data_IF_002671570154
#
_entry.id   IF_002671570154
#
_cell.length_a   1.000
_cell.length_b   1.000
_cell.length_c   1.000
_cell.angle_alpha   90.00
_cell.angle_beta   90.00
_cell.angle_gamma   90.00
#
_symmetry.space_group_name_H-M   'P 1'
#
loop_
_entity.id
_entity.type
_entity.pdbx_description
1 polymer ?
#
# COMPACT_ATOMS: atom_id res chain seq x y z
N UNK A 1 -7.05 8.01 -12.90
CA UNK A 1 -6.33 7.20 -14.03
C UNK A 1 -6.38 5.36 -13.08
N UNK A 2 -6.60 4.58 -14.36
CA UNK A 2 -7.33 3.19 -14.53
C UNK A 2 -5.93 2.41 -14.03
N UNK A 3 -5.51 1.40 -12.90
CA UNK A 3 -4.20 0.94 -13.57
C UNK A 3 -4.62 -0.49 -12.84
N UNK A 4 -5.86 -1.39 -13.59
CA UNK A 4 -6.26 -2.84 -13.62
C UNK A 4 -5.35 -3.52 -14.79
N UNK A 5 -4.90 -4.21 -14.65
CA UNK A 5 -3.91 -5.16 -16.12
C UNK A 5 -4.29 -6.49 -15.20
N UNK A 6 -5.15 -6.90 -16.15
CA UNK A 6 -5.37 -8.28 -16.61
C UNK A 6 -5.71 -8.42 -18.13
N UNK A 7 -5.27 -9.43 -18.79
CA UNK A 7 -5.46 -9.82 -20.00
C UNK A 7 -5.08 -11.09 -20.69
N UNK A 8 -5.25 -11.31 -22.37
CA UNK A 8 -4.98 -12.47 -22.95
C UNK A 8 -3.50 -11.84 -23.68
N UNK A 9 -2.66 -13.29 -23.40
CA UNK A 9 -1.45 -12.95 -24.79
C UNK A 9 -2.39 -13.26 -26.12
N UNK A 10 -1.97 -11.71 -26.80
CA UNK A 10 -2.40 -11.70 -28.19
C UNK A 10 -1.05 -12.09 -29.35
N UNK A 11 -0.05 -11.66 -28.56
CA UNK A 11 1.16 -11.91 -29.24
C UNK A 11 2.46 -12.18 -28.55
N UNK A 12 3.54 -12.32 -28.64
CA UNK A 12 5.00 -12.75 -27.70
C UNK A 12 5.96 -11.83 -28.55
N UNK A 13 6.86 -11.21 -27.80
CA UNK A 13 7.98 -10.59 -28.58
C UNK A 13 9.31 -11.59 -28.32
N UNK A 14 10.05 -10.99 -29.87
CA UNK A 14 11.44 -11.58 -29.50
C UNK A 14 12.16 -11.99 -28.40
N UNK A 15 12.73 -13.02 -27.85
CA UNK A 15 13.27 -12.96 -26.64
C UNK A 15 12.27 -13.18 -25.18
N UNK A 16 11.31 -13.06 -25.64
CA UNK A 16 9.93 -13.63 -24.06
C UNK A 16 10.35 -14.88 -24.22
N UNK A 17 10.14 -15.99 -23.04
CA UNK A 17 10.18 -17.41 -23.52
C UNK A 17 8.90 -17.45 -21.84
N UNK A 18 8.24 -16.77 -20.88
CA UNK A 18 7.42 -17.30 -19.73
C UNK A 18 6.36 -17.22 -20.33
N UNK A 19 5.75 -16.69 -21.62
CA UNK A 19 4.41 -16.80 -21.90
C UNK A 19 4.26 -17.32 -23.21
N UNK A 20 2.81 -17.66 -23.53
CA UNK A 20 2.36 -18.43 -25.15
C UNK A 20 1.44 -17.04 -25.29
N UNK A 21 0.74 -17.36 -26.49
CA UNK A 21 -0.60 -16.50 -27.12
C UNK A 21 -1.27 -18.01 -26.25
N UNK A 22 -2.72 -17.05 -25.60
CA UNK A 22 -3.78 -17.84 -25.05
C UNK A 22 -3.75 -17.40 -23.35
N UNK A 23 -2.37 -17.42 -23.03
CA UNK A 23 -2.57 -16.98 -21.84
C UNK A 23 -2.89 -16.01 -21.28
N UNK A 24 -3.74 -15.85 -19.88
CA UNK A 24 -4.36 -15.26 -19.09
C UNK A 24 -3.38 -14.92 -18.21
N UNK A 25 -3.53 -13.54 -18.34
CA UNK A 25 -2.05 -12.96 -17.40
C UNK A 25 -2.56 -11.71 -16.84
N UNK A 26 -1.97 -11.36 -15.38
CA UNK A 26 -1.95 -9.88 -15.04
C UNK A 26 -0.84 -9.25 -14.44
N UNK A 27 -1.05 -8.20 -14.14
CA UNK A 27 0.32 -7.04 -14.04
C UNK A 27 0.45 -5.72 -13.10
N UNK A 28 1.20 -5.04 -12.89
CA UNK A 28 1.54 -3.84 -12.41
C UNK A 28 2.48 -2.83 -13.20
N UNK A 29 1.81 -2.39 -14.50
CA UNK A 29 3.07 -2.00 -15.18
C UNK A 29 2.82 -0.76 -15.82
N UNK A 30 3.55 0.65 -15.84
CA UNK A 30 3.25 2.11 -16.41
C UNK A 30 4.52 2.89 -16.58
N UNK A 31 5.31 2.50 -17.59
CA UNK A 31 6.50 3.25 -17.84
C UNK A 31 6.13 4.05 -18.44
N UNK A 32 5.57 3.99 -19.96
CA UNK A 32 4.86 4.64 -20.99
C UNK A 32 3.81 4.62 -21.23
N UNK A 33 3.00 5.56 -22.23
CA UNK A 33 1.95 6.06 -22.92
C UNK A 33 1.23 4.25 -23.53
N UNK A 34 2.39 3.55 -23.96
CA UNK A 34 2.11 2.44 -25.07
C UNK A 34 1.88 1.37 -23.65
N UNK A 35 1.84 1.30 -22.41
CA UNK A 35 1.81 0.31 -21.49
C UNK A 35 0.96 0.76 -20.36
N UNK A 36 -0.05 1.62 -20.89
CA UNK A 36 -1.15 1.97 -20.38
C UNK A 36 -2.37 1.04 -19.87
N UNK A 37 -2.95 0.62 -18.86
CA UNK A 37 -4.25 -0.16 -19.19
C UNK A 37 -5.36 0.14 -19.95
N UNK A 38 -5.52 1.26 -20.30
CA UNK A 38 -7.01 2.03 -20.84
C UNK A 38 -7.29 1.86 -22.20
N UNK A 39 -7.08 0.68 -22.98
CA UNK A 39 -6.71 0.40 -24.25
C UNK A 39 -6.96 -1.06 -24.65
N UNK A 40 -7.10 -0.74 -26.06
CA UNK A 40 -7.60 -2.64 -26.09
C UNK A 40 -6.02 -3.71 -26.62
N UNK A 41 -5.27 -3.30 -26.78
CA UNK A 41 -4.27 -3.43 -26.65
C UNK A 41 -3.11 -2.58 -26.14
N UNK A 42 -1.82 -3.43 -25.23
CA UNK A 42 -1.48 -3.19 -24.56
C UNK A 42 0.45 -3.69 -24.46
N UNK A 43 1.66 -3.47 -24.78
CA UNK A 43 2.24 -3.88 -24.86
C UNK A 43 3.11 -3.85 -23.57
N UNK A 44 3.79 -4.57 -22.34
CA UNK A 44 4.07 -4.90 -21.77
C UNK A 44 5.58 -5.33 -21.46
N UNK A 45 6.55 -5.43 -20.41
CA UNK A 45 7.85 -6.20 -20.41
C UNK A 45 6.90 -7.57 -19.66
N UNK A 46 7.91 -8.57 -19.71
CA UNK A 46 7.57 -9.83 -19.64
C UNK A 46 7.45 -9.99 -17.88
N UNK A 47 8.67 -9.39 -17.39
CA UNK A 47 8.77 -9.53 -15.98
C UNK A 47 7.67 -9.12 -15.29
N UNK A 48 6.79 -7.90 -14.80
CA UNK A 48 6.10 -7.99 -13.80
C UNK A 48 4.57 -8.01 -14.30
N UNK A 49 4.77 -8.68 -15.17
CA UNK A 49 3.61 -10.45 -15.82
C UNK A 49 3.67 -11.36 -14.58
N UNK A 50 2.06 -11.57 -13.91
CA UNK A 50 2.27 -13.19 -13.67
C UNK A 50 0.87 -13.88 -14.48
N UNK A 51 1.25 -15.47 -14.53
CA UNK A 51 -0.33 -15.96 -14.85
C UNK A 51 -1.38 -15.95 -13.90
N UNK A 52 -2.77 -15.58 -14.61
CA UNK A 52 -3.85 -16.19 -13.77
C UNK A 52 -3.83 -17.27 -13.15
N UNK A 53 -4.22 -17.80 -12.29
CA UNK A 53 -4.37 -18.99 -11.24
C UNK A 53 -6.04 -19.38 -11.79
N UNK A 54 -5.83 -20.84 -11.91
CA UNK A 54 -6.77 -21.26 -12.83
C UNK A 54 -8.32 -21.55 -11.66
N UNK A 55 -9.58 -21.12 -12.62
CA UNK A 55 -10.71 -20.67 -11.64
C UNK A 55 -10.37 -19.56 -11.50
N UNK A 56 -9.83 -18.38 -11.48
CA UNK A 56 -9.65 -16.80 -11.06
C UNK A 56 -10.18 -16.31 -12.27
N UNK A 57 -11.46 -15.74 -12.10
CA UNK A 57 -11.83 -14.51 -13.73
C UNK A 57 -10.76 -13.72 -13.80
N UNK A 58 -10.53 -13.18 -15.35
CA UNK A 58 -9.43 -12.14 -15.89
C UNK A 58 -9.92 -10.44 -14.84
N UNK A 59 -11.85 -10.21 -14.84
CA UNK A 59 -12.46 -9.29 -13.71
C UNK A 59 -11.39 -9.45 -12.14
N UNK A 60 -11.55 -10.52 -11.68
CA UNK A 60 -10.82 -10.42 -10.26
C UNK A 60 -9.75 -10.75 -10.83
N UNK A 61 -8.61 -11.22 -11.38
CA UNK A 61 -7.33 -10.72 -11.46
C UNK A 61 -6.67 -9.32 -11.66
N UNK A 62 -7.63 -8.51 -12.43
CA UNK A 62 -7.31 -7.28 -12.63
C UNK A 62 -7.78 -6.24 -11.38
N UNK A 63 -8.20 -7.04 -10.18
CA UNK A 63 -8.63 -6.00 -8.99
C UNK A 63 -7.10 -5.93 -8.17
N UNK A 64 -5.87 -6.95 -8.16
CA UNK A 64 -5.06 -7.52 -7.26
C UNK A 64 -3.99 -6.57 -7.58
N UNK A 65 -3.25 -6.30 -8.44
CA UNK A 65 -1.82 -5.74 -8.74
C UNK A 65 -1.38 -4.46 -8.07
N UNK A 66 -2.23 -3.65 -8.56
CA UNK A 66 -2.21 -2.14 -8.01
C UNK A 66 -1.75 -2.12 -6.74
N UNK A 67 -3.19 -3.03 -5.87
CA UNK A 67 -3.46 -2.78 -4.54
C UNK A 67 -2.45 -3.67 -3.90
N UNK A 68 -2.23 -4.94 -4.48
CA UNK A 68 -1.36 -5.46 -3.76
C UNK A 68 0.17 -5.20 -3.66
N UNK A 69 0.70 -4.33 -5.00
CA UNK A 69 1.89 -4.27 -4.98
C UNK A 69 2.48 -2.68 -3.91
N UNK A 70 1.43 -1.89 -4.15
CA UNK A 70 1.09 -0.96 -3.03
C UNK A 70 0.70 -1.36 -1.35
N UNK A 71 0.55 -2.27 -1.15
CA UNK A 71 0.16 -2.70 0.23
C UNK A 71 1.78 -2.97 0.79
N UNK A 72 2.55 -3.98 0.07
CA UNK A 72 3.23 -4.91 0.35
C UNK A 72 4.64 -3.88 0.16
N UNK A 73 4.75 -3.04 -1.55
CA UNK A 73 6.12 -2.11 -1.08
C UNK A 73 5.94 -1.45 0.36
N UNK A 74 4.70 -0.72 0.70
CA UNK A 74 4.54 0.32 1.58
C UNK A 74 5.10 -0.28 3.20
N UNK A 75 4.43 -1.41 3.18
CA UNK A 75 4.91 -2.77 4.50
C UNK A 75 6.03 -2.69 4.70
N UNK A 76 6.86 -3.76 3.41
CA UNK A 76 8.37 -3.46 3.63
C UNK A 76 8.78 -2.04 3.49
N UNK A 77 9.15 -1.50 2.21
CA UNK A 77 10.08 -0.74 2.39
C UNK A 77 9.85 0.74 2.95
N UNK A 78 8.73 0.87 3.51
CA UNK A 78 8.24 2.12 4.22
C UNK A 78 8.09 2.04 5.18
N UNK A 79 7.54 0.93 6.31
CA UNK A 79 7.30 0.53 7.57
C UNK A 79 8.34 -0.42 7.89
N UNK A 80 8.92 -0.96 6.96
CA UNK A 80 10.54 -1.95 7.58
C UNK A 80 9.60 -3.40 7.60
N UNK A 81 8.13 -3.28 7.33
CA UNK A 81 8.21 -5.10 7.63
C UNK A 81 9.11 -5.92 7.21
N UNK A 82 9.16 -6.88 7.57
CA UNK A 82 10.18 -8.14 7.17
C UNK A 82 8.96 -9.20 6.22
N UNK A 83 9.28 -9.02 5.03
CA UNK A 83 8.51 -9.56 4.17
C UNK A 83 9.32 -10.52 2.93
N UNK A 84 10.11 -11.01 3.72
CA UNK A 84 11.06 -12.40 2.41
C UNK A 84 9.97 -12.89 1.64
N UNK A 85 10.87 -12.59 0.06
CA UNK A 85 9.97 -13.25 -1.04
C UNK A 85 11.32 -14.21 -1.78
N UNK A 86 10.81 -15.56 -2.19
CA UNK A 86 10.05 -15.99 -1.57
C UNK A 86 9.59 -16.05 -0.04
N UNK A 87 8.43 -16.69 0.47
CA UNK A 87 7.91 -16.80 1.98
C UNK A 87 8.71 -17.59 1.81
N UNK A 88 9.95 -18.12 3.15
CA UNK A 88 10.44 -19.50 3.67
C UNK A 88 8.81 -20.26 4.67
N UNK A 89 8.73 -21.59 4.38
CA UNK A 89 8.19 -22.20 4.99
C UNK A 89 8.52 -21.94 6.81
N UNK A 90 8.00 -22.10 7.21
CA UNK A 90 7.84 -21.84 8.85
C UNK A 90 8.49 -20.45 9.19
N UNK A 91 8.95 -19.21 8.34
CA UNK A 91 9.01 -18.00 8.85
C UNK A 91 8.19 -17.66 9.96
N UNK A 92 8.84 -16.65 10.87
CA UNK A 92 8.12 -15.72 11.66
C UNK A 92 9.34 -14.60 11.95
N UNK A 93 8.80 -13.75 11.94
CA UNK A 93 9.55 -12.57 11.96
C UNK A 93 9.69 -12.37 13.78
N UNK A 94 10.74 -11.86 14.41
CA UNK A 94 11.22 -11.47 15.50
C UNK A 94 10.05 -10.74 16.22
N UNK A 95 9.48 -9.78 15.42
CA UNK A 95 8.45 -8.53 15.52
C UNK A 95 7.35 -9.15 15.18
N UNK A 96 6.73 -10.13 15.33
CA UNK A 96 5.31 -10.93 14.84
C UNK A 96 4.50 -10.30 15.63
N UNK A 97 5.01 -10.05 17.34
CA UNK A 97 3.97 -9.40 18.08
C UNK A 97 3.63 -7.17 18.43
N UNK A 98 5.00 -7.26 17.21
CA UNK A 98 4.62 -5.29 16.89
C UNK A 98 3.41 -4.83 17.04
N UNK A 99 2.55 -3.89 17.63
CA UNK A 99 1.83 -3.59 16.99
C UNK A 99 1.81 -2.76 15.34
N UNK A 100 1.31 -3.56 14.27
CA UNK A 100 0.67 -2.84 13.16
C UNK A 100 -1.01 -2.13 13.07
N UNK A 101 -0.58 -0.83 12.76
CA UNK A 101 -2.19 0.08 12.75
C UNK A 101 -2.28 0.26 11.43
N UNK A 102 -3.58 -0.51 10.98
CA UNK A 102 -3.92 -0.84 9.58
C UNK A 102 -5.21 0.89 9.45
N UNK A 103 -4.73 2.00 9.20
CA UNK A 103 -6.29 2.89 9.28
C UNK A 103 -6.82 3.16 7.86
N UNK A 104 -8.21 2.71 7.34
CA UNK A 104 -8.62 2.55 6.40
C UNK A 104 -8.44 1.24 6.25
N UNK A 105 -9.06 0.20 6.71
CA UNK A 105 -8.53 -1.44 6.73
C UNK A 105 -9.02 -2.06 5.88
N UNK A 106 -10.40 -1.04 5.57
CA UNK A 106 -11.83 -1.37 4.81
C UNK A 106 -11.45 -0.69 2.89
N UNK A 107 -10.10 -0.28 2.94
CA UNK A 107 -9.65 -0.09 1.77
C UNK A 107 -9.60 -1.07 0.77
N UNK A 108 -9.36 -0.91 -0.73
CA UNK A 108 -8.45 -1.97 -1.71
C UNK A 108 -7.29 -2.41 -0.65
N UNK A 109 -6.51 -1.07 -0.77
CA UNK A 109 -5.31 -1.57 -0.14
C UNK A 109 -5.13 -1.84 1.15
N UNK A 110 -5.82 -1.72 1.75
CA UNK A 110 -5.70 -1.78 3.56
C UNK A 110 -6.31 -3.04 3.77
N UNK A 111 -7.30 -3.59 3.11
CA UNK A 111 -7.34 -5.29 3.09
C UNK A 111 -6.46 -6.52 2.62
N UNK A 112 -5.59 -5.42 1.43
CA UNK A 112 -4.58 -6.57 1.43
C UNK A 112 -3.52 -5.86 2.46
N UNK A 113 -3.23 -5.15 2.83
CA UNK A 113 -2.31 -4.85 4.02
C UNK A 113 -2.50 -5.97 4.80
N UNK A 114 -3.54 -5.81 5.50
CA UNK A 114 -4.45 -6.81 6.56
C UNK A 114 -3.89 -8.62 6.38
N UNK A 115 -4.08 -8.52 5.05
CA UNK A 115 -3.75 -10.33 4.51
C UNK A 115 -2.40 -10.64 4.67
N UNK A 116 -1.83 -9.76 4.12
CA UNK A 116 -0.60 -9.99 3.83
C UNK A 116 0.45 -10.23 5.11
N UNK A 117 -0.03 -8.99 6.12
CA UNK A 117 0.17 -9.11 7.63
C UNK A 117 -0.03 -10.33 7.95
N UNK A 118 -0.81 -11.14 7.80
CA UNK A 118 -1.36 -12.57 8.61
C UNK A 118 -0.81 -13.09 8.19
N UNK A 119 -0.61 -13.24 6.58
CA UNK A 119 0.16 -14.20 5.97
C UNK A 119 1.74 -14.65 6.09
N UNK A 120 2.14 -13.55 6.70
CA UNK A 120 3.40 -13.13 6.86
C UNK A 120 3.53 -13.31 8.51
N UNK A 121 2.68 -14.10 9.37
CA UNK A 121 2.39 -14.36 11.13
C UNK A 121 2.79 -13.16 11.87
N UNK A 122 2.08 -12.20 11.29
CA UNK A 122 2.24 -10.93 11.85
C UNK A 122 0.31 -11.22 13.00
N UNK A 123 1.05 -11.07 14.12
CA UNK A 123 -0.45 -11.31 14.96
C UNK A 123 -1.22 -10.16 15.96
N UNK A 124 -0.52 -8.97 15.61
CA UNK A 124 -1.21 -7.80 16.39
C UNK A 124 -1.20 -6.64 15.18
N UNK A 125 -2.41 -6.76 14.64
CA UNK A 125 -2.96 -6.16 13.44
C UNK A 125 -3.85 -5.52 13.97
N UNK A 126 -4.01 -3.69 13.88
CA UNK A 126 -4.81 -3.31 14.08
C UNK A 126 -6.04 -2.52 13.20
N UNK A 127 -7.02 -3.03 12.73
CA UNK A 127 -7.63 -2.81 11.87
C UNK A 127 -8.58 -1.51 11.94
N UNK A 128 -8.75 -0.15 11.38
CA UNK A 128 -9.31 0.78 11.42
C UNK A 128 -10.26 1.08 10.21
N UNK A 129 -12.12 0.87 10.41
CA UNK A 129 -13.28 0.70 9.43
C UNK A 129 -14.18 0.89 10.36
N UNK A 130 -15.38 1.35 9.11
CA UNK A 130 -16.82 1.65 9.54
C UNK A 130 -16.96 -0.01 10.16
N UNK A 131 -18.12 0.16 11.33
CA UNK A 131 -18.15 -0.91 11.99
C UNK A 131 -19.01 -2.06 11.20
N UNK A 132 -19.46 -1.75 10.23
CA UNK A 132 -20.12 -2.75 9.10
C UNK A 132 -19.34 -3.85 8.35
N UNK A 133 -18.18 -3.11 8.41
CA UNK A 133 -16.60 -4.18 7.86
C UNK A 133 -15.76 -4.95 9.08
N UNK A 134 -16.20 -4.59 10.32
CA UNK A 134 -15.11 -5.33 10.84
C UNK A 134 -15.26 -6.53 11.18
N UNK A 135 -16.28 -7.47 11.07
CA UNK A 135 -16.15 -8.74 10.22
C UNK A 135 -14.82 -9.22 9.33
N UNK A 136 -15.39 -8.38 8.86
CA UNK A 136 -14.74 -9.00 7.40
C UNK A 136 -13.05 -8.64 7.45
N UNK A 137 -12.98 -7.56 8.21
CA UNK A 137 -11.05 -7.38 8.51
C UNK A 137 -11.03 -8.25 9.44
N UNK A 138 -11.61 -8.79 10.49
CA UNK A 138 -11.22 -9.52 11.20
C UNK A 138 -11.00 -11.37 10.27
N UNK A 139 -12.09 -11.40 9.56
CA UNK A 139 -11.54 -12.41 8.78
C UNK A 139 -10.57 -12.25 7.96
N UNK A 140 -9.61 -11.19 7.64
CA UNK A 140 -8.61 -10.90 7.12
C UNK A 140 -7.52 -10.74 7.96
N UNK A 141 -7.53 -11.33 9.09
CA UNK A 141 -6.56 -11.25 10.10
C UNK A 141 -6.21 -10.07 11.54
N UNK A 142 -7.01 -9.10 11.16
CA UNK A 142 -6.95 -7.94 12.08
C UNK A 142 -7.61 -8.69 13.24
N UNK A 143 -6.40 -8.61 14.63
CA UNK A 143 -6.37 -9.08 16.45
C UNK A 143 -7.68 -7.96 16.69
N UNK A 144 -7.39 -6.85 16.51
CA UNK A 144 -8.15 -5.78 16.85
C UNK A 144 -8.79 -4.86 15.70
N UNK A 145 -9.84 -4.14 15.92
CA UNK A 145 -10.96 -3.66 15.31
C UNK A 145 -11.57 -2.48 15.82
N UNK A 146 -11.27 -1.43 15.26
CA UNK A 146 -11.69 -0.07 15.70
C UNK A 146 -12.79 0.98 14.81
N UNK A 147 -13.79 1.73 15.04
CA UNK A 147 -14.70 2.44 14.23
C UNK A 147 -14.56 3.75 14.24
N UNK A 148 -13.66 4.26 13.60
CA UNK A 148 -12.76 5.74 13.01
C UNK A 148 -14.75 6.80 13.22
N UNK A 149 -15.62 6.49 13.42
CA UNK A 149 -16.78 7.43 13.88
C UNK A 149 -16.76 7.20 15.37
N UNK A 150 -16.41 6.51 16.13
CA UNK A 150 -16.54 6.22 18.05
C UNK A 150 -15.68 7.91 17.99
N UNK A 151 -16.03 8.54 19.27
CA UNK A 151 -15.39 9.74 19.13
C UNK A 151 -14.66 9.38 20.55
N UNK A 152 -13.96 8.15 21.14
CA UNK A 152 -13.21 7.70 21.88
C UNK A 152 -11.81 6.29 21.06
N UNK A 153 -12.24 6.41 19.82
CA UNK A 153 -11.17 5.63 19.25
C UNK A 153 -9.51 6.06 19.50
N UNK A 154 -9.37 7.14 19.31
CA UNK A 154 -7.67 7.72 19.63
C UNK A 154 -7.46 6.69 21.11
N UNK A 155 -8.35 7.38 22.32
CA UNK A 155 -7.87 6.98 23.43
C UNK A 155 -8.16 5.61 23.22
N UNK A 156 -8.62 4.59 22.95
CA UNK A 156 -9.61 3.36 23.18
C UNK A 156 -7.72 2.30 22.24
N UNK A 157 -7.44 3.04 21.42
CA UNK A 157 -6.18 2.57 20.66
C UNK A 157 -5.11 2.84 21.18
N UNK A 158 -5.16 4.04 21.75
CA UNK A 158 -3.49 4.46 22.43
C UNK A 158 -3.72 3.87 23.70
N UNK A 159 -4.82 3.59 24.45
CA UNK A 159 -4.81 2.36 25.61
C UNK A 159 -4.21 1.07 25.04
N UNK A 160 -4.74 0.25 23.90
CA UNK A 160 -4.42 -0.86 23.89
C UNK A 160 -3.00 -0.67 23.43
N UNK A 161 -2.53 0.11 22.63
CA UNK A 161 -1.12 0.20 22.67
C UNK A 161 -0.16 0.27 24.04
N UNK A 162 -0.63 1.48 24.74
CA UNK A 162 0.08 1.40 25.84
C UNK A 162 0.21 0.32 27.04
N UNK A 163 -0.34 -0.96 26.77
CA UNK A 163 -0.80 -1.59 28.11
C UNK A 163 -0.30 -2.50 27.53
N UNK A 164 0.88 -2.86 25.86
CA UNK A 164 1.31 -4.13 26.03
C UNK A 164 2.76 -3.56 26.57
N UNK A 165 3.23 -4.34 27.06
CA UNK A 165 4.59 -4.46 28.07
C UNK A 165 5.42 -4.35 26.81
N UNK A 166 5.41 -4.57 25.49
CA UNK A 166 6.82 -4.26 24.40
C UNK A 166 6.70 -3.83 23.18
N UNK A 167 6.43 -2.34 23.62
CA UNK A 167 6.31 -1.41 21.98
C UNK A 167 7.19 -0.55 22.23
N UNK A 168 8.30 -0.84 21.74
CA UNK A 168 9.22 -0.03 21.82
C UNK A 168 8.93 1.52 20.41
N UNK A 169 8.31 1.03 19.94
CA UNK A 169 7.58 1.34 18.81
C UNK A 169 6.55 0.65 17.68
N UNK A 170 5.74 1.28 17.27
CA UNK A 170 4.42 0.73 16.76
C UNK A 170 4.49 1.23 14.79
N UNK A 171 4.11 0.39 14.07
CA UNK A 171 3.98 1.07 12.62
C UNK A 171 2.62 1.19 11.70
N UNK A 172 2.38 2.53 11.36
CA UNK A 172 1.04 2.75 10.75
C UNK A 172 0.89 2.61 9.42
N UNK A 173 -0.08 2.21 8.64
CA UNK A 173 -0.36 2.41 7.19
C UNK A 173 -1.64 3.07 7.16
N UNK A 174 -1.57 4.56 6.67
CA UNK A 174 -2.91 4.90 6.38
C UNK A 174 -3.18 4.61 5.17
N UNK A 175 -3.86 4.00 4.49
CA UNK A 175 -4.73 4.04 3.21
C UNK A 175 -5.97 5.03 3.12
N UNK A 176 -5.62 6.14 3.93
CA UNK A 176 -6.86 6.89 3.48
C UNK A 176 -6.12 8.31 3.06
N UNK A 177 -4.97 9.07 4.03
CA UNK A 177 -4.38 9.92 4.11
C UNK A 177 -5.40 11.31 3.79
N UNK A 178 -5.77 11.37 5.19
CA UNK A 178 -6.76 12.44 4.84
C UNK A 178 -6.12 13.70 6.14
N UNK A 179 -5.42 14.44 5.74
CA UNK A 179 -5.00 15.87 6.74
C UNK A 179 -5.68 15.81 7.75
N UNK A 180 -6.84 16.38 7.43
CA UNK A 180 -7.58 16.79 8.51
C UNK A 180 -8.68 15.68 9.04
N UNK A 181 -8.45 14.15 9.13
CA UNK A 181 -9.18 13.10 9.72
C UNK A 181 -7.71 12.49 10.44
N UNK A 182 -7.53 11.14 9.24
CA UNK A 182 -6.74 10.14 9.77
C UNK A 182 -5.48 10.61 10.22
N UNK A 183 -5.00 11.67 10.11
CA UNK A 183 -3.52 12.13 10.51
C UNK A 183 -3.29 12.69 11.77
N UNK A 184 -4.53 13.87 11.79
CA UNK A 184 -4.47 13.92 12.69
C UNK A 184 -4.98 13.02 14.32
N UNK A 185 -5.64 12.04 13.94
CA UNK A 185 -5.70 10.88 15.32
C UNK A 185 -4.75 10.09 15.57
N UNK A 186 -4.30 9.87 14.08
CA UNK A 186 -2.62 8.87 14.21
C UNK A 186 -1.26 9.53 14.93
N UNK A 187 -1.40 11.20 14.37
CA UNK A 187 -0.49 11.71 15.67
C UNK A 187 -0.70 11.20 17.45
N UNK A 188 -2.28 11.78 17.49
CA UNK A 188 -2.73 11.42 19.18
C UNK A 188 -2.08 10.14 19.54
N UNK A 189 -2.01 8.58 18.54
CA UNK A 189 -2.27 7.46 19.17
C UNK A 189 -0.74 7.05 19.26
N UNK A 190 -0.27 7.69 18.21
CA UNK A 190 1.56 7.51 18.10
C UNK A 190 2.23 8.06 18.64
N UNK A 191 2.70 8.25 19.87
CA UNK A 191 3.58 8.69 20.77
C UNK A 191 5.40 8.08 21.28
N UNK A 192 5.47 6.93 20.58
CA UNK A 192 6.21 5.99 21.13
C UNK A 192 7.54 5.81 20.43
N UNK A 193 8.70 6.52 20.44
CA UNK A 193 9.81 6.64 19.92
C UNK A 193 10.09 5.50 18.97
N UNK A 194 10.86 5.65 17.65
CA UNK A 194 11.16 4.56 16.65
C UNK A 194 10.10 4.26 15.53
N UNK A 195 8.60 4.75 16.10
CA UNK A 195 7.87 4.78 15.31
C UNK A 195 7.68 5.03 13.78
N UNK A 196 6.78 4.40 13.14
CA UNK A 196 6.97 4.99 11.34
C UNK A 196 5.29 4.70 11.37
N UNK A 197 5.17 6.50 10.43
CA UNK A 197 4.09 5.83 9.90
C UNK A 197 3.91 6.34 7.94
N UNK A 198 3.52 5.39 6.96
CA UNK A 198 3.69 6.06 6.06
C UNK A 198 2.02 5.99 5.45
N UNK A 199 1.67 6.59 4.73
CA UNK A 199 0.20 6.87 3.97
C UNK A 199 0.41 6.72 2.12
N UNK A 200 -0.69 6.48 2.27
CA UNK A 200 -0.80 6.63 0.60
C UNK A 200 -1.10 7.98 0.43
N UNK A 201 -0.10 8.72 -1.05
CA UNK A 201 -0.71 10.06 -1.51
C UNK A 201 -2.00 10.88 -1.20
N UNK A 202 -2.07 11.67 -0.81
CA UNK A 202 -3.39 12.24 -0.74
C UNK A 202 -3.05 12.56 -2.02
N UNK A 203 -4.40 12.48 -3.00
CA UNK A 203 -5.56 12.88 -4.11
C UNK A 203 -5.27 14.63 -3.58
N UNK A 204 -4.61 15.68 -4.05
CA UNK A 204 -4.72 16.90 -4.53
C UNK A 204 -5.92 17.11 -5.06
N UNK A 205 -7.26 17.44 -4.32
CA UNK A 205 -8.50 17.96 -4.92
C UNK A 205 -8.13 19.41 -5.65
N UNK A 206 -7.27 20.10 -6.23
CA UNK A 206 -7.76 21.49 -6.66
C UNK A 206 -9.33 21.66 -7.86
N UNK A 207 -9.85 22.65 -7.48
CA UNK A 207 -10.87 23.37 -7.99
C UNK A 207 -10.50 23.57 -9.59
N UNK A 208 -11.29 23.54 -10.64
CA UNK A 208 -10.61 23.59 -11.90
C UNK A 208 -11.18 25.25 -12.48
N UNK A 209 -11.47 25.79 -11.16
CA UNK A 209 -11.52 27.33 -11.64
C UNK A 209 -10.41 28.14 -11.15
N UNK A 210 -9.43 27.65 -10.16
CA UNK A 210 -8.52 28.05 -9.97
C UNK A 210 -7.25 27.68 -10.72
N UNK A 211 -7.50 29.11 -12.04
CA UNK A 211 -5.98 29.13 -12.50
C UNK A 211 -4.92 29.36 -11.69
N UNK A 212 -4.20 28.16 -11.37
CA UNK A 212 -3.21 27.99 -10.92
C UNK A 212 -2.05 29.02 -11.47
N UNK A 213 -1.17 29.84 -11.09
CA UNK A 213 0.01 31.02 -11.75
C UNK A 213 0.73 29.75 -12.30
N UNK A 214 0.94 29.81 -14.02
CA UNK A 214 1.89 28.75 -14.43
C UNK A 214 2.88 28.62 -13.82
N UNK A 215 2.91 27.62 -13.08
CA UNK A 215 4.48 27.09 -12.16
C UNK A 215 5.05 25.82 -12.95
N UNK A 216 5.90 26.21 -13.88
CA UNK A 216 6.93 24.75 -14.63
C UNK A 216 7.03 23.18 -13.56
N UNK A 217 6.28 23.07 -14.00
CA UNK A 217 6.03 21.53 -12.52
C UNK A 217 6.29 20.45 -13.28
N UNK A 218 7.23 19.61 -14.12
CA UNK A 218 7.83 18.31 -14.26
C UNK A 218 7.22 17.46 -12.80
N UNK A 219 6.47 16.84 -13.21
CA UNK A 219 6.18 15.90 -12.20
C UNK A 219 7.39 14.51 -11.88
N UNK A 220 8.06 14.46 -11.39
CA UNK A 220 8.64 13.54 -10.65
C UNK A 220 8.11 12.27 -9.93
N UNK A 221 7.64 11.36 -11.11
CA UNK A 221 7.03 10.17 -9.72
C UNK A 221 8.25 9.39 -8.86
N UNK A 222 8.35 9.67 -7.71
CA UNK A 222 9.19 8.96 -7.24
C UNK A 222 8.48 7.38 -7.03
N UNK A 223 8.06 6.64 -8.08
CA UNK A 223 8.24 5.43 -8.49
C UNK A 223 9.56 4.68 -8.72
N UNK A 224 10.08 5.56 -9.47
CA UNK A 224 11.67 5.27 -10.32
C UNK A 224 12.87 5.13 -9.52
N UNK A 225 13.35 5.07 -8.35
CA UNK A 225 14.98 5.70 -8.16
C UNK A 225 15.29 5.01 -7.32
N UNK A 226 14.43 4.32 -6.36
CA UNK A 226 15.35 3.31 -5.53
C UNK A 226 15.43 1.50 -5.87
N UNK A 227 15.69 1.01 -6.49
CA UNK A 227 16.20 -0.03 -7.02
C UNK A 227 17.45 -0.29 -6.18
N UNK A 228 18.36 0.68 -5.98
CA UNK A 228 19.87 0.99 -5.53
C UNK A 228 19.94 1.70 -4.44
N UNK A 229 20.62 1.21 -3.57
CA UNK A 229 21.34 1.98 -2.98
C UNK A 229 21.22 3.01 -1.77
N UNK A 230 21.14 2.32 -0.01
CA UNK A 230 22.22 2.77 0.82
C UNK A 230 20.89 4.08 1.85
N UNK A 231 21.08 3.56 3.20
CA UNK A 231 20.47 3.89 4.24
C UNK A 231 20.65 5.06 4.78
N UNK A 232 19.45 5.70 5.58
CA UNK A 232 19.23 6.68 6.78
C UNK A 232 18.09 6.75 6.62
N UNK A 233 17.22 6.64 8.08
CA UNK A 233 16.12 7.43 8.34
C UNK A 233 15.49 8.62 7.59
N UNK A 234 14.69 8.82 6.99
CA UNK A 234 13.71 10.09 6.30
C UNK A 234 12.23 10.29 6.59
N UNK A 235 11.66 10.64 7.16
CA UNK A 235 10.08 11.34 7.27
C UNK A 235 10.37 12.47 5.99
N UNK A 236 9.93 11.80 4.80
CA UNK A 236 9.64 12.59 3.85
C UNK A 236 8.55 13.46 3.78
N UNK A 237 8.67 14.76 4.53
CA UNK A 237 7.86 16.28 3.91
C UNK A 237 8.73 16.79 3.31
N UNK A 238 8.77 17.36 2.10
CA UNK A 238 9.62 18.22 1.13
C UNK A 238 9.13 19.72 1.10
N UNK A 239 10.39 20.57 2.52
CA UNK A 239 10.32 21.82 2.12
C UNK A 239 11.29 22.27 0.99
N UNK A 240 10.83 23.40 0.14
CA UNK A 240 12.23 24.37 0.36
C UNK A 240 11.64 25.92 -0.08
N UNK A 241 12.18 26.96 0.82
CA UNK A 241 12.01 27.56 1.07
C UNK A 241 12.89 28.78 -0.09
N UNK A 242 12.42 29.76 -0.59
CA UNK A 242 13.06 30.61 -1.71
C UNK A 242 14.37 31.22 -1.14
N UNK A 243 15.27 31.48 -2.96
CA UNK A 243 15.66 32.63 -2.60
C UNK A 243 16.23 32.97 -3.95
N UNK A 244 15.92 34.33 -4.67
CA UNK A 244 16.21 34.86 -6.01
C UNK A 244 17.71 34.54 -6.55
N UNK A 245 17.41 34.64 -7.68
CA UNK A 245 18.54 35.21 -8.56
C UNK A 245 18.10 35.35 -10.17
#
# INVERSE_FOLDING_TARGET
MSIRESCIIVEVGPGAEKYKVGDNVFGFFFHNEKERAQQIYVTAPEHPLSKVPAGVSLASAATVPNNFCTAFYTLSEKLGIELPWPRLEGFKSINQDMPILVWGASTSVGQYAVQILKYWGYTNVIGIASAKHHDKIKSYGAKHVFDYRDATVVQSIAKLINAQSTPDSIRVFDCVDSKFRSLIHISRIVTQPGSIVAGLLSIVVSNPSVQSPETPLRLASTFQRRLFGHRTLKLIALRHTTTNL
#
